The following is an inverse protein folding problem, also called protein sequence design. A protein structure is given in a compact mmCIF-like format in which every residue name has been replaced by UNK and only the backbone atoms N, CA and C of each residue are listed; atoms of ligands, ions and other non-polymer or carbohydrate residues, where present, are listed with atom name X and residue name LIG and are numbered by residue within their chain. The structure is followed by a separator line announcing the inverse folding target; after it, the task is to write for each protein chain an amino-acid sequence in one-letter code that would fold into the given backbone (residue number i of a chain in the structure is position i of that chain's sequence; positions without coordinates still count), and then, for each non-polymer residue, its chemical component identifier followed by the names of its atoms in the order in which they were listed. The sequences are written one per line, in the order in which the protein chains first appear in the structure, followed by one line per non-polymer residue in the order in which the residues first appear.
data_IF_385735291605
#
_entry.id   IF_385735291605
#
_cell.length_a   1.000
_cell.length_b   1.000
_cell.length_c   1.000
_cell.angle_alpha   90.00
_cell.angle_beta   90.00
_cell.angle_gamma   90.00
#
_symmetry.space_group_name_H-M   'P 1'
#
loop_
_entity.id
_entity.type
_entity.pdbx_description
1 polymer ?
#
# COMPACT_ATOMS: atom_id res chain seq x y z
N UNK A 1 -19.47 -13.37 0.71
CA UNK A 1 -17.79 -13.74 0.10
C UNK A 1 -17.20 -13.33 1.48
N UNK A 2 -16.10 -14.63 1.28
CA UNK A 2 -15.35 -14.53 2.47
C UNK A 2 -14.14 -13.29 2.60
N UNK A 3 -14.24 -12.56 3.98
CA UNK A 3 -13.50 -11.25 3.86
C UNK A 3 -11.91 -11.68 3.60
N UNK A 4 -11.34 -10.70 3.04
CA UNK A 4 -10.22 -11.06 2.95
C UNK A 4 -9.16 -10.45 3.95
N UNK A 5 -8.40 -11.00 4.74
CA UNK A 5 -7.53 -11.37 6.42
C UNK A 5 -7.30 -9.50 5.94
N UNK A 6 -7.58 -8.67 6.34
CA UNK A 6 -6.53 -6.84 6.21
C UNK A 6 -5.45 -7.71 6.77
N UNK A 7 -4.64 -6.23 6.13
CA UNK A 7 -3.28 -6.47 6.53
C UNK A 7 -3.08 -5.69 8.25
N UNK A 8 -2.72 -6.31 9.08
CA UNK A 8 -2.61 -5.69 10.41
C UNK A 8 -1.56 -6.58 10.93
N UNK A 9 -0.18 -6.32 10.95
CA UNK A 9 0.96 -6.66 11.86
C UNK A 9 2.28 -5.88 12.51
N UNK A 10 3.05 -6.59 13.08
CA UNK A 10 4.05 -5.46 13.81
C UNK A 10 5.06 -5.87 12.23
N UNK A 11 6.11 -4.69 12.41
CA UNK A 11 6.90 -4.56 11.47
C UNK A 11 7.92 -5.60 11.51
N UNK A 12 8.16 -6.53 13.03
CA UNK A 12 8.87 -7.56 13.10
C UNK A 12 8.64 -8.49 12.15
N UNK A 13 7.11 -9.00 11.95
CA UNK A 13 6.23 -9.61 11.23
C UNK A 13 6.41 -9.88 9.61
N UNK A 14 7.20 -8.45 9.16
CA UNK A 14 7.13 -8.19 7.44
C UNK A 14 8.57 -8.92 7.13
N UNK A 15 8.78 -9.73 6.49
CA UNK A 15 9.99 -10.59 5.99
C UNK A 15 10.37 -10.03 4.95
N UNK A 16 9.81 -9.75 3.69
CA UNK A 16 10.23 -9.07 2.45
C UNK A 16 8.50 -7.74 2.01
N UNK A 17 9.52 -6.64 1.73
CA UNK A 17 7.99 -6.35 1.07
C UNK A 17 9.38 -5.60 -0.31
N UNK A 18 7.92 -4.96 -1.38
CA UNK A 18 8.53 -4.55 -2.51
C UNK A 18 7.37 -3.34 -2.76
N UNK A 19 8.40 -2.14 -2.89
CA UNK A 19 7.27 -1.30 -3.06
C UNK A 19 7.96 -0.46 -5.09
N UNK A 20 7.46 -0.20 -6.14
CA UNK A 20 7.77 -0.27 -7.08
C UNK A 20 6.86 0.99 -7.99
N UNK A 21 7.20 1.53 -8.51
CA UNK A 21 6.28 2.34 -9.36
C UNK A 21 6.24 1.61 -11.03
N UNK A 22 4.84 1.16 -11.63
CA UNK A 22 4.81 0.59 -12.84
C UNK A 22 3.58 1.32 -13.13
N UNK A 23 3.99 1.44 -14.80
CA UNK A 23 3.04 1.49 -15.97
C UNK A 23 2.12 0.74 -16.15
N UNK A 24 0.86 0.66 -15.90
CA UNK A 24 -0.42 -0.24 -16.41
C UNK A 24 -1.25 0.59 -17.58
N UNK A 25 -2.39 -0.14 -18.10
CA UNK A 25 -3.30 0.53 -18.89
C UNK A 25 -4.42 0.51 -18.25
N UNK A 26 -4.88 2.26 -18.03
CA UNK A 26 -6.39 2.09 -17.45
C UNK A 26 -7.36 1.29 -17.92
N UNK A 27 -8.34 1.41 -17.37
CA UNK A 27 -8.98 0.48 -17.17
C UNK A 27 -10.30 1.07 -18.37
N UNK A 28 -10.28 2.75 -17.87
CA UNK A 28 -11.37 3.54 -18.87
C UNK A 28 -11.33 3.64 -20.10
N UNK A 29 -9.95 3.85 -20.22
CA UNK A 29 -9.77 4.10 -21.81
C UNK A 29 -8.23 3.79 -22.34
N UNK A 30 -8.19 2.70 -21.66
CA UNK A 30 -6.53 2.31 -22.35
C UNK A 30 -5.34 3.31 -22.31
N UNK A 31 -5.00 3.86 -21.49
CA UNK A 31 -3.87 5.42 -21.53
C UNK A 31 -3.32 4.45 -20.59
N UNK A 32 -1.54 4.43 -20.50
CA UNK A 32 -0.70 4.07 -20.09
C UNK A 32 -0.79 4.76 -18.44
N UNK A 33 -1.03 4.74 -17.46
CA UNK A 33 -0.91 5.07 -16.19
C UNK A 33 0.17 4.51 -15.44
N UNK A 34 0.63 5.44 -14.39
CA UNK A 34 1.70 5.10 -13.58
C UNK A 34 0.84 4.99 -11.90
N UNK A 35 1.64 3.40 -11.60
CA UNK A 35 0.90 3.06 -10.00
C UNK A 35 2.22 2.79 -9.21
N UNK A 36 1.68 2.85 -8.30
CA UNK A 36 2.45 2.43 -7.13
C UNK A 36 1.96 0.93 -6.79
N UNK A 37 3.07 0.43 -7.03
CA UNK A 37 2.42 -1.33 -7.16
C UNK A 37 3.21 -1.59 -5.58
N UNK A 38 2.25 -2.39 -4.57
CA UNK A 38 3.25 -2.61 -2.87
C UNK A 38 2.80 -4.12 -2.95
N UNK A 39 3.70 -4.67 -2.77
CA UNK A 39 3.60 -5.99 -2.03
C UNK A 39 4.14 -5.77 -0.44
N UNK A 40 3.77 -6.80 0.44
CA UNK A 40 4.03 -7.35 1.64
C UNK A 40 4.01 -8.67 1.98
N UNK A 41 5.44 -9.39 2.15
CA UNK A 41 4.93 -10.46 2.82
C UNK A 41 5.35 -10.61 3.95
N UNK A 42 4.28 -11.48 4.74
CA UNK A 42 4.19 -11.40 6.27
C UNK A 42 4.47 -13.16 6.35
N UNK A 43 4.89 -13.58 7.41
CA UNK A 43 4.99 -15.13 8.06
C UNK A 43 3.79 -16.27 7.36
N UNK A 44 2.56 -15.33 7.58
CA UNK A 44 1.41 -15.68 7.24
C UNK A 44 0.73 -16.17 5.57
N UNK A 45 0.94 -14.83 5.45
CA UNK A 45 0.72 -14.32 3.82
C UNK A 45 1.46 -13.25 2.89
N UNK A 46 0.89 -13.30 1.76
CA UNK A 46 1.35 -12.00 0.88
C UNK A 46 0.54 -11.10 0.64
N UNK A 47 0.73 -9.53 0.23
CA UNK A 47 -0.74 -8.52 0.29
C UNK A 47 -0.20 -7.62 -0.68
N UNK A 48 -0.65 -7.81 -1.41
CA UNK A 48 -0.48 -6.73 -2.51
C UNK A 48 -1.54 -5.77 -3.28
N UNK A 49 -1.13 -4.65 -3.19
CA UNK A 49 -1.74 -3.44 -3.33
C UNK A 49 -1.78 -2.82 -5.23
N UNK A 50 -2.43 -2.00 -5.47
CA UNK A 50 -1.99 -1.06 -6.93
C UNK A 50 -2.37 0.25 -6.30
N UNK A 51 -1.80 1.37 -6.01
CA UNK A 51 -1.81 2.62 -5.21
C UNK A 51 -1.85 3.89 -6.42
N UNK A 52 -2.85 4.56 -6.98
CA UNK A 52 -3.14 5.29 -7.94
C UNK A 52 -3.12 6.81 -7.30
N UNK A 53 -2.53 7.23 -8.37
CA UNK A 53 -2.18 8.49 -8.40
C UNK A 53 -4.15 9.53 -8.09
N UNK A 54 -3.74 10.31 -6.89
CA UNK A 54 -5.23 11.51 -7.02
C UNK A 54 -4.89 12.29 -6.68
N UNK A 55 -6.10 13.44 -6.01
CA UNK A 55 -5.68 14.83 -5.55
C UNK A 55 -4.98 15.02 -4.50
N UNK A 56 -4.52 13.99 -3.04
CA UNK A 56 -4.45 13.82 -2.19
C UNK A 56 -3.17 13.41 -2.39
N UNK A 57 -2.88 12.70 -3.55
CA UNK A 57 -1.22 11.83 -3.60
C UNK A 57 -0.83 11.80 -5.42
N UNK A 58 -0.71 13.25 -5.79
CA UNK A 58 -0.16 13.78 -7.05
C UNK A 58 1.11 12.99 -7.78
N UNK A 59 1.62 12.68 -6.90
CA UNK A 59 2.94 12.20 -7.22
C UNK A 59 3.11 10.49 -6.79
N UNK A 60 3.56 9.80 -7.70
CA UNK A 60 3.67 8.48 -7.40
C UNK A 60 4.76 7.90 -7.01
N UNK A 61 5.90 8.54 -7.64
CA UNK A 61 7.17 8.25 -6.52
C UNK A 61 7.46 9.30 -5.34
N UNK A 62 6.96 10.10 -4.90
CA UNK A 62 6.80 10.60 -3.27
C UNK A 62 5.96 9.41 -2.84
N UNK A 63 5.05 8.95 -3.88
CA UNK A 63 4.37 8.28 -2.40
C UNK A 63 5.13 6.70 -2.55
N UNK A 64 5.77 6.57 -3.53
CA UNK A 64 6.32 5.18 -3.40
C UNK A 64 7.32 5.35 -2.17
N UNK A 65 7.96 6.59 -2.39
CA UNK A 65 9.01 6.54 -1.57
C UNK A 65 8.95 7.21 0.29
N UNK A 66 7.58 7.66 0.44
CA UNK A 66 7.01 7.21 1.67
C UNK A 66 6.44 6.32 1.70
N UNK A 67 5.97 5.28 1.48
CA UNK A 67 5.57 4.44 1.89
C UNK A 67 6.60 3.17 1.87
N UNK A 68 7.87 3.12 1.20
CA UNK A 68 9.15 2.68 1.32
C UNK A 68 9.74 3.12 2.71
N UNK A 69 9.74 4.29 3.03
CA UNK A 69 10.52 5.07 4.47
C UNK A 69 9.83 4.23 5.60
N UNK A 70 7.95 4.55 5.31
CA UNK A 70 7.49 4.15 6.25
C UNK A 70 7.98 2.79 6.96
N UNK A 71 7.58 1.92 5.88
CA UNK A 71 8.06 0.32 5.73
C UNK A 71 9.60 -0.07 6.49
N UNK A 72 9.64 0.84 5.87
CA UNK A 72 11.78 0.61 6.50
C UNK A 72 11.54 0.64 7.66
N UNK A 73 11.85 2.00 8.46
CA UNK A 73 11.50 2.22 9.75
C UNK A 73 10.40 1.23 10.38
N UNK A 74 9.12 1.16 10.34
CA UNK A 74 8.30 0.33 10.81
C UNK A 74 9.00 -1.26 11.10
N UNK A 75 9.24 -1.90 9.90
CA UNK A 75 10.28 -3.35 10.24
C UNK A 75 11.57 -2.99 11.53
N UNK A 76 12.35 -1.77 11.46
CA UNK A 76 13.25 -1.20 12.17
C UNK A 76 12.89 -1.17 13.28
N UNK A 77 12.01 -0.36 13.19
CA UNK A 77 11.26 -0.09 15.08
C UNK A 77 10.58 -0.86 15.87
N UNK A 78 10.11 -2.28 15.16
CA UNK A 78 8.89 -2.79 15.34
C UNK A 78 7.60 -2.03 15.71
N UNK A 79 7.52 -1.42 14.68
CA UNK A 79 6.01 -0.67 14.62
C UNK A 79 5.08 -1.14 13.87
N UNK A 80 4.29 -1.12 14.80
CA UNK A 80 2.36 -2.17 14.02
C UNK A 80 2.46 -1.01 12.49
N UNK A 81 2.05 -1.85 11.52
CA UNK A 81 1.56 -1.25 9.79
C UNK A 81 0.20 -1.80 9.99
N UNK A 82 -0.87 -1.45 9.56
CA UNK A 82 -2.02 -1.66 9.24
C UNK A 82 -2.36 -1.03 7.92
N UNK A 83 -3.24 -1.73 6.59
CA UNK A 83 -3.74 -1.86 5.80
C UNK A 83 -5.06 -1.95 5.57
N UNK A 84 -6.11 -0.99 5.66
CA UNK A 84 -7.48 -0.97 5.78
C UNK A 84 -8.10 -0.41 4.41
N UNK A 85 -8.98 -1.54 3.95
CA UNK A 85 -9.39 -0.83 2.36
C UNK A 85 -10.82 -0.91 2.27
N UNK A 86 -11.46 0.37 1.82
CA UNK A 86 -12.66 0.48 1.43
C UNK A 86 -13.30 0.61 0.49
N UNK A 87 -13.77 -0.69 0.13
CA UNK A 87 -13.90 -1.26 -1.40
C UNK A 87 -14.74 -0.35 -2.49
N UNK A 88 -15.58 0.23 -1.71
CA UNK A 88 -16.92 0.86 -2.44
C UNK A 88 -16.48 2.27 -2.59
N UNK A 89 -15.49 2.82 -2.41
CA UNK A 89 -14.98 4.05 -2.90
C UNK A 89 -13.49 3.58 -3.42
N UNK A 90 -12.95 2.49 -4.02
CA UNK A 90 -11.56 2.25 -4.18
C UNK A 90 -9.96 3.18 -3.38
N UNK A 91 -10.71 3.11 -1.90
CA UNK A 91 -9.32 3.76 -1.07
C UNK A 91 -8.82 2.75 -0.17
N UNK A 92 -7.79 3.08 -0.01
CA UNK A 92 -6.44 2.46 1.09
C UNK A 92 -6.58 3.49 1.98
N UNK A 93 -6.49 2.55 3.47
CA UNK A 93 -5.88 3.65 4.42
C UNK A 93 -4.25 2.90 5.09
N UNK A 94 -3.15 3.79 4.75
CA UNK A 94 -1.97 3.10 5.59
C UNK A 94 -1.64 3.74 6.49
N UNK A 95 -1.55 3.01 7.74
CA UNK A 95 -1.60 3.99 8.72
C UNK A 95 -0.26 2.72 9.50
N UNK A 96 0.92 3.66 9.87
CA UNK A 96 2.06 3.50 10.44
C UNK A 96 2.13 3.56 11.88
N UNK A 97 2.08 3.04 13.14
CA UNK A 97 2.43 3.64 14.55
C UNK A 97 3.30 4.49 14.43
N UNK A 98 2.87 5.49 15.06
CA UNK A 98 4.33 6.98 15.35
C UNK A 98 4.19 7.52 14.10
N UNK A 99 4.29 7.04 13.12
CA UNK A 99 4.23 7.93 11.84
C UNK A 99 2.74 8.55 11.42
N UNK A 100 1.74 8.28 11.22
CA UNK A 100 0.95 8.70 10.75
C UNK A 100 -0.21 7.55 9.91
N UNK A 101 -1.37 7.97 9.57
CA UNK A 101 -2.14 7.50 8.53
C UNK A 101 -2.69 8.32 7.67
N UNK A 102 -2.58 8.08 6.16
CA UNK A 102 -2.40 8.76 4.98
C UNK A 102 -3.33 7.48 4.27
N UNK A 103 -4.48 8.38 3.31
CA UNK A 103 -5.48 7.86 2.68
C UNK A 103 -5.06 7.71 0.90
N UNK A 104 -5.04 6.48 0.31
CA UNK A 104 -4.72 6.66 -1.29
C UNK A 104 -5.80 5.99 -1.85
N UNK A 105 -6.03 6.53 -3.00
CA UNK A 105 -6.85 5.96 -4.06
C UNK A 105 -6.55 4.51 -4.57
N UNK A 106 -6.66 3.30 -4.35
CA UNK A 106 -5.98 2.07 -4.98
C UNK A 106 -7.01 0.79 -4.28
N UNK A 107 -6.76 -0.31 -4.32
CA UNK A 107 -7.27 -1.67 -4.30
C UNK A 107 -6.28 -2.49 -3.98
N UNK A 108 -6.55 -3.56 -3.71
CA UNK A 108 -6.34 -5.42 -2.76
C UNK A 108 -6.68 -5.66 -4.37
N UNK A 109 -4.96 -6.60 -4.82
CA UNK A 109 -5.71 -7.62 -6.04
C UNK A 109 -5.75 -8.94 -5.04
#
# INVERSE_FOLDING_TARGET
MPKKKKLKVNGSSITVFSVQVKTVKSAHDGSPIEIVDLQISTDDAVYSYDIRKDERAPDVHATRDYIEDSLNKAKKDFLNVEISEYTERSYLFFDVQKIGQVQYTGYRL
#
